data_IF_660223075218
#
_entry.id   IF_660223075218
#
_cell.length_a   1.000
_cell.length_b   1.000
_cell.length_c   1.000
_cell.angle_alpha   90.00
_cell.angle_beta   90.00
_cell.angle_gamma   90.00
#
_symmetry.space_group_name_H-M   'P 1'
#
loop_
_entity.id
_entity.type
_entity.pdbx_description
1 polymer ?
#
# COMPACT_ATOMS: atom_id res chain seq x y z
N UNK A 1 -6.99 17.14 16.37
CA UNK A 1 -6.18 15.79 17.17
C UNK A 1 -6.00 14.70 16.45
N UNK A 2 -4.91 14.74 16.45
CA UNK A 2 -4.61 13.15 15.78
C UNK A 2 -4.17 11.88 16.43
N UNK A 3 -4.59 11.09 14.99
CA UNK A 3 -5.00 9.64 15.51
C UNK A 3 -4.00 8.78 16.12
N UNK A 4 -4.22 8.26 17.45
CA UNK A 4 -2.75 7.89 18.24
C UNK A 4 -2.48 6.51 17.34
N UNK A 5 -0.97 6.59 17.51
CA UNK A 5 -0.42 5.48 16.90
C UNK A 5 -1.24 3.82 17.01
N UNK A 6 -1.70 3.64 18.50
CA UNK A 6 -2.67 2.55 18.89
C UNK A 6 -3.50 1.97 18.02
N UNK A 7 -4.49 2.98 17.54
CA UNK A 7 -6.08 3.16 16.84
C UNK A 7 -5.73 2.73 15.88
N UNK A 8 -4.58 3.41 14.87
CA UNK A 8 -4.80 3.28 13.51
C UNK A 8 -4.56 2.04 12.97
N UNK A 9 -5.27 1.86 11.66
CA UNK A 9 -5.10 0.44 11.05
C UNK A 9 -3.72 -0.27 10.77
N UNK A 10 -4.43 -1.98 11.05
CA UNK A 10 -3.24 -2.35 10.17
C UNK A 10 -3.33 -2.66 8.82
N UNK A 11 -1.93 -3.40 8.33
CA UNK A 11 -1.85 -2.86 7.19
C UNK A 11 -2.91 -4.42 6.42
N UNK A 12 -3.42 -3.77 5.06
CA UNK A 12 -4.44 -5.31 4.73
C UNK A 12 -3.98 -5.69 3.69
N UNK A 13 -2.30 -6.14 3.81
CA UNK A 13 -1.84 -7.18 2.99
C UNK A 13 -2.02 -8.67 3.50
N UNK A 14 -2.67 -9.90 2.52
CA UNK A 14 -2.06 -11.15 3.18
C UNK A 14 -0.17 -11.28 3.23
N UNK A 15 0.01 -12.25 4.04
CA UNK A 15 1.29 -12.65 4.59
C UNK A 15 1.26 -14.29 3.73
N UNK A 16 2.95 -14.07 3.71
CA UNK A 16 3.44 -15.87 2.69
C UNK A 16 2.82 -16.56 3.62
N UNK A 17 2.41 -16.86 4.77
CA UNK A 17 2.15 -17.80 5.31
C UNK A 17 0.37 -17.82 5.63
N UNK A 18 -0.28 -17.38 4.50
CA UNK A 18 -1.33 -17.42 4.81
C UNK A 18 -2.47 -16.40 5.69
N UNK A 19 -1.99 -15.61 6.50
CA UNK A 19 -2.50 -14.74 7.37
C UNK A 19 -2.06 -13.23 7.61
N UNK A 20 -3.16 -12.14 8.16
CA UNK A 20 -3.31 -10.69 7.82
C UNK A 20 -1.93 -10.20 8.04
N UNK A 21 -1.75 -9.32 7.65
CA UNK A 21 -0.74 -8.56 7.98
C UNK A 21 -0.53 -8.00 9.31
N UNK A 22 -0.42 -8.28 10.69
CA UNK A 22 -0.35 -7.66 11.86
C UNK A 22 0.45 -6.45 12.38
N UNK A 23 1.25 -5.22 10.81
CA UNK A 23 1.66 -4.09 10.97
C UNK A 23 0.70 -3.46 10.69
N UNK A 24 1.10 -2.22 11.29
CA UNK A 24 0.25 -0.75 11.08
C UNK A 24 0.63 -0.14 9.76
N UNK A 25 -0.71 -0.05 9.13
CA UNK A 25 -0.37 0.85 8.29
C UNK A 25 0.30 2.38 8.05
N UNK A 26 1.40 2.55 6.90
CA UNK A 26 1.85 3.59 6.95
C UNK A 26 0.95 4.77 7.24
N UNK A 27 1.48 5.92 8.05
CA UNK A 27 0.48 7.10 8.46
C UNK A 27 1.06 8.24 7.71
N UNK A 28 -0.07 9.33 7.47
CA UNK A 28 0.33 10.39 7.07
C UNK A 28 -0.17 11.52 8.06
N UNK A 29 0.75 11.72 8.71
CA UNK A 29 0.90 12.89 9.86
C UNK A 29 0.10 14.47 9.78
N UNK A 30 0.33 14.90 8.23
CA UNK A 30 -0.23 15.55 8.36
C UNK A 30 -1.62 15.84 7.35
N UNK A 31 -1.77 14.68 6.71
CA UNK A 31 -3.33 14.23 6.67
C UNK A 31 -4.09 13.35 7.54
N UNK A 32 -3.74 12.92 8.52
CA UNK A 32 -4.11 11.81 9.43
C UNK A 32 -4.78 10.98 9.30
N UNK A 33 -4.12 10.23 7.89
CA UNK A 33 -4.97 9.58 7.12
C UNK A 33 -3.90 8.38 6.48
N UNK A 34 -4.27 6.85 6.43
CA UNK A 34 -3.24 6.21 5.99
C UNK A 34 -2.92 5.97 4.76
N UNK A 35 -1.66 6.01 4.54
CA UNK A 35 -1.50 6.34 3.01
C UNK A 35 -1.95 5.65 1.91
N UNK A 36 -2.01 4.19 2.03
CA UNK A 36 -2.59 3.88 1.03
C UNK A 36 -2.80 1.73 2.06
N UNK A 37 -3.00 2.21 3.17
CA UNK A 37 -3.27 1.01 3.74
C UNK A 37 -2.27 -0.30 4.12
N UNK A 38 -0.87 0.28 3.30
CA UNK A 38 -0.32 -1.00 3.15
C UNK A 38 0.77 -0.62 4.45
N UNK A 39 1.76 -2.06 5.46
CA UNK A 39 2.99 -1.22 6.16
C UNK A 39 4.09 -1.08 4.70
N UNK A 40 5.20 -0.35 5.56
CA UNK A 40 6.46 -0.49 4.94
C UNK A 40 6.60 -1.82 3.74
N UNK A 41 6.80 -2.49 4.63
CA UNK A 41 7.40 -4.26 4.23
C UNK A 41 6.73 -4.61 2.61
N UNK A 42 4.95 -4.04 3.13
CA UNK A 42 3.95 -4.46 1.86
C UNK A 42 3.72 -2.97 1.19
N UNK A 43 4.76 -2.80 0.91
CA UNK A 43 4.89 -1.37 0.06
C UNK A 43 3.76 -0.31 0.35
N UNK A 44 3.75 0.17 1.63
CA UNK A 44 2.92 1.22 2.49
C UNK A 44 4.00 2.66 2.40
N UNK A 45 4.73 2.90 1.75
CA UNK A 45 5.79 3.49 1.23
C UNK A 45 5.95 4.01 -0.31
N UNK A 46 4.89 3.32 -1.07
CA UNK A 46 4.86 3.51 -2.45
C UNK A 46 3.42 4.60 -2.70
N UNK A 47 4.02 5.33 -3.58
CA UNK A 47 2.77 6.08 -3.95
C UNK A 47 2.48 5.95 -5.18
N UNK A 48 2.03 4.76 -5.80
CA UNK A 48 1.65 4.68 -6.91
C UNK A 48 2.49 5.73 -8.19
N UNK A 49 1.92 5.73 -9.38
CA UNK A 49 3.24 6.26 -10.67
C UNK A 49 2.30 7.75 -9.96
N UNK A 50 2.85 8.90 -10.30
CA UNK A 50 2.63 10.43 -10.15
C UNK A 50 2.43 10.44 -11.57
N UNK A 51 2.92 10.30 -12.49
CA UNK A 51 3.06 11.12 -14.05
C UNK A 51 1.86 9.81 -15.08
N UNK A 52 1.25 10.60 -15.65
CA UNK A 52 0.80 9.65 -17.30
C UNK A 52 1.25 8.28 -17.75
N UNK A 53 3.01 8.93 -18.03
CA UNK A 53 3.71 8.12 -18.41
C UNK A 53 3.79 6.82 -17.72
N UNK A 54 4.38 7.31 -16.37
CA UNK A 54 4.50 5.85 -15.12
C UNK A 54 3.31 5.15 -15.30
N UNK A 55 1.46 5.56 -14.97
CA UNK A 55 0.12 5.26 -14.76
C UNK A 55 0.63 3.59 -16.14
N UNK A 56 0.73 4.66 -17.10
CA UNK A 56 0.48 3.77 -18.56
C UNK A 56 1.70 2.66 -18.84
N UNK A 57 2.99 2.61 -18.31
CA UNK A 57 4.00 1.60 -18.22
C UNK A 57 3.48 0.71 -17.24
N UNK A 58 2.64 0.85 -15.91
CA UNK A 58 2.27 0.12 -14.74
C UNK A 58 1.17 -0.70 -15.29
N UNK A 59 0.29 -0.30 -16.02
CA UNK A 59 -0.99 -0.61 -16.66
C UNK A 59 -0.48 -1.94 -17.47
N UNK A 60 0.30 -1.48 -18.32
CA UNK A 60 0.93 -2.31 -19.69
C UNK A 60 1.67 -3.62 -18.64
N UNK A 61 2.07 -3.41 -17.61
CA UNK A 61 3.36 -4.74 -17.02
C UNK A 61 2.29 -5.27 -16.24
N UNK A 62 1.14 -4.55 -15.44
CA UNK A 62 -0.12 -5.50 -15.13
C UNK A 62 -0.68 -6.60 -16.21
N UNK A 63 -0.94 -5.91 -17.55
CA UNK A 63 -1.56 -6.50 -18.72
C UNK A 63 -0.95 -7.86 -18.88
N UNK A 64 0.23 -7.58 -19.08
CA UNK A 64 1.78 -8.54 -19.33
C UNK A 64 1.46 -10.03 -18.42
N UNK A 65 1.63 -9.90 -17.17
CA UNK A 65 1.57 -10.52 -15.92
C UNK A 65 0.38 -11.20 -15.61
N UNK A 66 -0.67 -10.59 -16.23
CA UNK A 66 -2.17 -10.89 -15.91
C UNK A 66 -1.76 -12.61 -17.16
N UNK A 67 -1.41 -11.85 -18.91
CA UNK A 67 -1.71 -12.87 -19.41
C UNK A 67 -0.62 -13.95 -19.23
N UNK A 68 0.00 -13.98 -18.81
CA UNK A 68 1.34 -15.07 -18.26
C UNK A 68 0.70 -16.19 -17.37
N UNK A 69 -0.25 -16.05 -16.37
CA UNK A 69 -0.43 -16.75 -15.62
C UNK A 69 -2.23 -17.97 -15.85
#
# INVERSE_FOLDING_TARGET
>A
MTTAKSERPRCGAKTRSGGNCKARAVWDKVGDEPRNGRCRNHGGLSTGPRTVDGLARTLAAMRVGRERK
#
